data_IF_690854042770
#
_entry.id   IF_690854042770
#
_cell.length_a   1.000
_cell.length_b   1.000
_cell.length_c   1.000
_cell.angle_alpha   90.00
_cell.angle_beta   90.00
_cell.angle_gamma   90.00
#
_symmetry.space_group_name_H-M   'P 1'
#
loop_
_entity.id
_entity.type
_entity.pdbx_description
1 polymer ?
#
# COMPACT_ATOMS: atom_id res chain seq x y z
N UNK A 1 -4.68 -60.59 -32.35
CA UNK A 1 -5.00 -59.50 -32.76
C UNK A 1 -5.61 -59.23 -31.53
N UNK A 2 -4.50 -58.50 -30.94
CA UNK A 2 -4.41 -57.04 -30.83
C UNK A 2 -5.79 -55.99 -30.73
N UNK A 3 -6.41 -55.85 -29.26
CA UNK A 3 -7.81 -55.10 -29.14
C UNK A 3 -7.37 -54.35 -28.05
N UNK A 4 -6.91 -52.71 -28.47
CA UNK A 4 -6.08 -51.71 -27.49
C UNK A 4 -6.84 -51.23 -26.46
N UNK A 5 -6.23 -50.92 -25.59
CA UNK A 5 -5.96 -50.17 -24.36
C UNK A 5 -6.88 -49.10 -24.84
N UNK A 6 -7.82 -48.07 -24.14
CA UNK A 6 -7.76 -46.44 -24.55
C UNK A 6 -8.97 -46.37 -23.11
N UNK A 7 -8.73 -46.12 -21.95
CA UNK A 7 -8.86 -45.36 -21.25
C UNK A 7 -8.37 -44.80 -20.37
N UNK A 8 -6.76 -44.06 -20.42
CA UNK A 8 -6.46 -42.95 -19.12
C UNK A 8 -6.20 -41.25 -19.90
N UNK A 9 -7.32 -40.54 -20.17
CA UNK A 9 -6.14 -38.80 -20.46
C UNK A 9 -7.39 -38.02 -20.48
N UNK A 10 -8.13 -37.69 -18.96
CA UNK A 10 -8.89 -36.54 -18.90
C UNK A 10 -8.55 -36.29 -17.53
N UNK A 11 -7.87 -36.22 -16.56
CA UNK A 11 -7.66 -35.51 -15.28
C UNK A 11 -6.55 -34.89 -15.07
N UNK A 12 -6.22 -34.21 -16.25
CA UNK A 12 -4.81 -32.95 -15.84
C UNK A 12 -5.24 -31.41 -16.19
N UNK A 13 -6.73 -31.10 -16.13
CA UNK A 13 -7.29 -30.03 -16.64
C UNK A 13 -7.71 -29.31 -15.55
N UNK A 14 -7.78 -29.70 -14.26
CA UNK A 14 -8.02 -29.17 -13.03
C UNK A 14 -7.31 -28.89 -12.02
N UNK A 15 -6.26 -28.57 -12.21
CA UNK A 15 -5.00 -27.78 -11.42
C UNK A 15 -3.96 -26.83 -11.81
N UNK A 16 -4.54 -25.56 -12.40
CA UNK A 16 -3.50 -24.74 -12.40
C UNK A 16 -3.99 -23.22 -12.50
N UNK A 17 -4.68 -22.86 -11.12
CA UNK A 17 -5.20 -21.14 -10.40
C UNK A 17 -4.16 -21.33 -9.36
N UNK A 18 -2.87 -21.56 -9.33
CA UNK A 18 -2.86 -20.89 -8.58
C UNK A 18 -1.87 -19.46 -8.53
N UNK A 19 -2.93 -18.37 -8.56
CA UNK A 19 -2.34 -17.17 -8.41
C UNK A 19 -1.08 -16.90 -7.48
N UNK A 20 0.03 -17.23 -8.13
CA UNK A 20 0.87 -17.00 -7.52
C UNK A 20 0.74 -15.01 -7.06
N UNK A 21 1.20 -14.80 -6.07
CA UNK A 21 1.58 -12.91 -6.39
C UNK A 21 2.30 -12.42 -6.89
N UNK A 22 2.15 -12.04 -8.78
CA UNK A 22 3.40 -11.92 -9.01
C UNK A 22 3.91 -10.26 -8.88
N UNK A 23 5.18 -10.31 -8.52
CA UNK A 23 5.95 -9.36 -8.76
C UNK A 23 5.07 -8.19 -9.73
N UNK A 24 4.32 -6.36 -9.37
CA UNK A 24 4.19 -6.06 -9.83
C UNK A 24 4.80 -4.14 -9.73
N UNK A 25 5.16 -3.38 -10.39
CA UNK A 25 5.27 -1.96 -10.14
C UNK A 25 4.28 -1.44 -9.43
N UNK A 26 4.34 -0.85 -8.16
CA UNK A 26 3.89 0.18 -7.70
C UNK A 26 4.43 1.72 -7.78
N UNK A 27 3.53 2.65 -7.23
CA UNK A 27 4.57 3.72 -6.19
C UNK A 27 3.71 3.74 -5.19
N UNK A 28 5.08 3.78 -4.33
CA UNK A 28 4.30 4.25 -2.73
C UNK A 28 4.72 6.00 -2.78
N UNK A 29 3.14 6.55 -2.45
CA UNK A 29 2.72 7.69 -2.09
C UNK A 29 2.84 8.20 -0.74
N UNK A 30 4.00 9.21 -0.56
CA UNK A 30 4.36 9.92 0.91
C UNK A 30 3.43 10.99 1.43
N UNK A 31 2.87 10.71 1.98
CA UNK A 31 2.48 12.40 2.24
C UNK A 31 2.83 12.67 3.86
N UNK A 32 3.86 13.99 3.21
CA UNK A 32 4.58 14.10 5.01
C UNK A 32 3.55 16.05 5.13
N UNK A 33 2.98 15.90 6.58
CA UNK A 33 2.64 16.82 6.60
C UNK A 33 2.98 17.33 7.71
N UNK A 34 3.41 18.72 7.74
CA UNK A 34 4.04 19.77 8.71
C UNK A 34 3.29 21.11 9.25
N UNK A 35 3.75 21.53 10.51
CA UNK A 35 2.84 22.69 11.04
C UNK A 35 4.09 23.33 11.24
N UNK A 36 3.65 24.66 11.06
CA UNK A 36 5.23 25.76 11.39
C UNK A 36 5.27 25.88 12.84
N UNK A 37 4.10 25.60 13.43
CA UNK A 37 4.24 25.57 14.99
C UNK A 37 3.52 24.00 15.34
N UNK A 38 3.93 23.06 15.93
CA UNK A 38 4.07 21.74 15.98
C UNK A 38 4.90 20.97 17.28
N UNK A 39 4.41 20.83 18.49
CA UNK A 39 5.03 19.50 19.41
C UNK A 39 5.43 18.29 19.06
N UNK A 40 4.60 17.80 17.66
CA UNK A 40 4.70 16.50 17.01
C UNK A 40 5.55 15.93 15.87
N UNK A 41 6.34 17.02 15.67
CA UNK A 41 6.84 17.05 14.28
C UNK A 41 6.24 16.94 13.19
N UNK A 42 6.66 16.37 11.87
CA UNK A 42 5.85 15.88 10.61
C UNK A 42 5.55 14.44 10.99
N UNK A 43 4.14 14.41 10.67
CA UNK A 43 3.33 13.22 10.28
C UNK A 43 3.36 12.77 9.03
N UNK A 44 3.86 11.44 8.72
CA UNK A 44 3.75 10.75 7.32
C UNK A 44 2.40 9.95 7.22
N UNK A 45 1.93 9.96 6.07
CA UNK A 45 0.96 8.58 5.47
C UNK A 45 1.63 8.12 4.14
N UNK A 46 1.43 6.95 4.68
CA UNK A 46 1.81 5.90 3.07
C UNK A 46 0.89 5.34 2.47
N UNK A 47 0.33 5.69 1.48
CA UNK A 47 -0.26 4.97 0.41
C UNK A 47 0.49 4.66 -1.04
N UNK A 48 -0.26 3.51 -1.40
CA UNK A 48 0.23 2.25 -2.61
C UNK A 48 -0.93 3.31 -3.93
N UNK A 49 -0.40 2.93 -5.06
CA UNK A 49 -1.08 3.46 -6.11
C UNK A 49 -0.30 2.23 -7.48
N UNK A 50 -1.03 1.50 -7.67
CA UNK A 50 -0.69 0.58 -8.42
C UNK A 50 -0.16 1.33 -10.16
N UNK A 51 0.70 0.58 -10.67
CA UNK A 51 1.35 1.71 -12.38
C UNK A 51 -0.13 1.13 -13.48
N UNK A 52 -1.07 0.40 -12.89
CA UNK A 52 -2.41 0.14 -14.09
C UNK A 52 -3.14 1.25 -13.54
N UNK A 53 -3.95 2.53 -12.41
CA UNK A 53 -4.37 2.76 -12.11
C UNK A 53 -4.45 4.34 -12.05
N UNK A 54 -3.87 5.17 -13.20
CA UNK A 54 -3.85 6.64 -13.20
C UNK A 54 -4.76 7.29 -13.69
N UNK A 55 -6.27 6.71 -14.07
CA UNK A 55 -7.32 6.92 -14.70
C UNK A 55 -8.83 7.83 -13.72
N UNK A 56 -9.28 8.37 -13.89
CA UNK A 56 -10.44 9.34 -13.15
C UNK A 56 -10.75 8.85 -11.74
N UNK A 57 -10.52 7.56 -11.26
CA UNK A 57 -10.36 7.24 -10.08
C UNK A 57 -9.19 6.59 -9.64
N UNK A 58 -8.77 7.51 -8.81
CA UNK A 58 -7.24 7.46 -8.19
C UNK A 58 -7.42 6.43 -6.79
N UNK A 59 -7.74 5.30 -7.33
CA UNK A 59 -7.52 3.63 -6.58
C UNK A 59 -6.34 3.60 -5.78
N UNK A 60 -5.95 4.95 -4.54
CA UNK A 60 -5.05 4.57 -4.02
C UNK A 60 -5.23 3.93 -2.50
N UNK A 61 -4.71 2.83 -1.93
CA UNK A 61 -5.04 2.09 -0.76
C UNK A 61 -3.84 2.31 0.09
N UNK A 62 -4.20 2.54 1.44
CA UNK A 62 -3.70 2.70 2.22
C UNK A 62 -1.94 1.27 2.55
N UNK A 63 -1.22 1.74 2.80
CA UNK A 63 -0.02 0.99 2.78
C UNK A 63 0.29 0.97 4.31
N UNK A 64 0.03 -0.52 5.07
CA UNK A 64 0.28 -1.25 6.26
C UNK A 64 1.54 -1.48 6.27
N UNK A 65 2.24 -0.78 7.27
CA UNK A 65 3.65 -0.88 7.20
C UNK A 65 4.14 -1.33 8.75
N UNK A 66 3.04 -1.25 9.71
CA UNK A 66 2.96 -1.81 11.08
C UNK A 66 2.64 -2.77 11.55
N UNK A 67 2.23 -3.45 12.85
CA UNK A 67 2.13 -4.50 13.19
C UNK A 67 0.53 -5.07 12.68
N UNK A 68 0.54 -6.21 12.08
CA UNK A 68 -0.49 -6.85 11.85
C UNK A 68 -0.64 -8.27 12.23
N UNK A 69 -1.85 -8.63 12.35
CA UNK A 69 -1.95 -9.96 13.07
C UNK A 69 -1.64 -10.94 11.85
N UNK A 70 -1.48 -12.43 11.91
CA UNK A 70 -1.44 -13.53 10.81
C UNK A 70 -2.74 -13.55 9.91
N UNK A 71 -4.13 -13.45 10.74
CA UNK A 71 -5.09 -13.51 10.30
C UNK A 71 -5.42 -12.30 9.14
N UNK A 72 -5.15 -11.46 9.84
CA UNK A 72 -5.45 -10.23 8.64
C UNK A 72 -4.17 -10.66 7.27
N UNK A 73 -3.21 -11.27 7.54
CA UNK A 73 -2.19 -11.30 6.61
C UNK A 73 -3.12 -12.61 5.96
N UNK A 74 -3.33 -14.05 6.72
CA UNK A 74 -4.85 -14.95 5.33
C UNK A 74 -5.45 -14.30 4.73
N UNK A 75 -6.20 -13.10 5.21
CA UNK A 75 -7.48 -12.48 4.81
C UNK A 75 -7.40 -12.02 3.46
N UNK A 76 -5.79 -11.22 3.82
CA UNK A 76 -5.35 -10.57 2.54
C UNK A 76 -4.71 -10.99 1.57
N UNK A 77 -4.23 -11.91 1.84
CA UNK A 77 -3.86 -12.71 1.04
C UNK A 77 -4.50 -13.78 -0.02
N UNK A 78 -5.74 -14.21 0.81
CA UNK A 78 -7.16 -14.48 -0.31
C UNK A 78 -8.47 -13.54 -0.77
N UNK A 79 -7.84 -12.17 -0.49
CA UNK A 79 -8.46 -10.97 -0.51
C UNK A 79 -9.86 -10.71 -0.36
N UNK A 80 -9.56 -11.40 0.79
CA UNK A 80 -11.27 -11.23 1.76
C UNK A 80 -11.03 -9.93 2.66
N UNK A 81 -12.40 -9.57 3.07
CA UNK A 81 -12.47 -8.67 4.12
C UNK A 81 -11.32 -8.40 5.32
N UNK A 82 -10.89 -7.63 5.98
CA UNK A 82 -9.80 -7.70 6.72
C UNK A 82 -10.32 -6.22 8.04
N UNK A 83 -10.47 -7.07 9.24
CA UNK A 83 -10.55 -5.72 10.23
C UNK A 83 -8.50 -5.83 10.49
N UNK A 84 -8.30 -4.45 10.42
CA UNK A 84 -6.76 -4.00 11.01
C UNK A 84 -6.70 -3.43 12.16
N UNK A 85 -8.11 -3.32 12.99
CA UNK A 85 -8.57 -2.04 13.80
C UNK A 85 -8.49 -2.81 15.31
N UNK A 86 -8.87 -4.58 15.21
CA UNK A 86 -8.97 -5.14 16.43
C UNK A 86 -7.52 -5.16 17.29
N UNK A 87 -7.54 -4.67 19.02
CA UNK A 87 -6.95 -4.44 19.12
C UNK A 87 -6.28 -5.45 19.98
N UNK A 88 -5.50 -6.14 19.60
CA UNK A 88 -5.44 -7.52 20.39
C UNK A 88 -4.37 -7.36 21.18
N UNK A 89 -4.16 -7.86 22.43
CA UNK A 89 -2.80 -7.89 22.92
C UNK A 89 -1.74 -8.09 22.42
N UNK A 90 -0.82 -7.26 22.61
CA UNK A 90 0.94 -7.37 22.01
C UNK A 90 1.69 -8.72 21.48
N UNK A 91 1.32 -9.73 22.20
CA UNK A 91 1.77 -11.14 22.42
C UNK A 91 1.11 -11.37 21.38
N UNK A 92 0.00 -11.23 20.51
CA UNK A 92 -0.92 -11.60 19.24
C UNK A 92 -0.11 -11.24 18.07
N UNK A 93 0.69 -10.55 17.96
CA UNK A 93 1.59 -10.16 16.74
C UNK A 93 2.41 -11.12 16.20
N UNK A 94 2.61 -11.88 15.76
CA UNK A 94 3.63 -12.72 15.44
C UNK A 94 3.94 -12.43 13.91
N UNK A 95 4.54 -11.42 13.47
CA UNK A 95 5.25 -11.13 11.62
C UNK A 95 6.12 -11.94 12.25
N UNK A 96 6.31 -12.85 11.29
CA UNK A 96 7.67 -13.98 11.17
C UNK A 96 8.85 -13.37 10.67
N UNK A 97 10.10 -13.66 11.40
CA UNK A 97 10.91 -12.38 10.70
C UNK A 97 11.50 -11.98 9.35
N UNK A 98 11.15 -13.11 8.39
CA UNK A 98 11.27 -12.78 6.59
C UNK A 98 10.03 -11.72 6.39
N UNK A 99 9.00 -12.00 6.91
CA UNK A 99 8.06 -10.58 6.48
C UNK A 99 8.48 -9.12 7.39
N UNK A 100 9.08 -8.77 8.53
CA UNK A 100 9.62 -8.14 9.34
C UNK A 100 10.79 -7.52 8.67
N UNK A 101 11.62 -8.33 7.63
CA UNK A 101 12.37 -8.07 6.90
C UNK A 101 12.44 -7.23 5.48
N UNK A 102 10.70 -7.79 5.16
CA UNK A 102 10.83 -7.48 4.15
C UNK A 102 10.07 -6.07 4.02
N UNK A 103 9.52 -5.96 5.32
CA UNK A 103 8.44 -4.53 5.75
C UNK A 103 10.15 -3.63 6.21
N UNK A 104 11.08 -3.93 6.65
CA UNK A 104 12.52 -2.81 6.92
C UNK A 104 13.15 -2.28 5.46
N UNK A 105 13.02 -3.63 4.50
CA UNK A 105 13.72 -3.29 3.08
C UNK A 105 12.64 -1.87 2.35
N UNK A 106 11.81 -2.42 2.34
CA UNK A 106 10.67 -1.38 2.01
C UNK A 106 10.82 -0.09 2.67
N UNK A 107 10.74 0.32 3.88
CA UNK A 107 10.82 1.10 4.47
C UNK A 107 12.11 2.01 4.10
N UNK A 108 13.29 1.37 3.89
CA UNK A 108 14.67 1.75 3.73
C UNK A 108 14.47 2.37 2.16
N UNK A 109 13.48 1.84 1.25
CA UNK A 109 13.72 2.01 -0.38
C UNK A 109 12.88 3.56 -0.45
N UNK A 110 11.61 3.56 0.71
CA UNK A 110 10.82 4.75 1.00
C UNK A 110 11.37 6.15 1.54
N UNK A 111 12.13 5.47 2.28
CA UNK A 111 13.33 6.68 2.66
C UNK A 111 14.42 7.25 1.57
N UNK A 112 15.00 6.38 1.21
CA UNK A 112 16.15 6.59 0.56
C UNK A 112 15.51 7.15 -1.11
N UNK A 113 14.39 6.93 -1.50
CA UNK A 113 14.60 7.05 -2.87
C UNK A 113 13.23 8.19 -2.99
N UNK A 114 12.78 8.84 -2.15
CA UNK A 114 11.47 9.88 -2.32
C UNK A 114 11.92 10.75 -3.29
N UNK A 115 11.18 11.05 -4.23
CA UNK A 115 11.14 12.14 -5.56
C UNK A 115 9.63 12.92 -4.67
N UNK A 116 9.75 14.25 -5.06
CA UNK A 116 8.82 15.26 -4.79
C UNK A 116 7.72 15.33 -5.79
N UNK A 117 6.84 15.67 -5.60
CA UNK A 117 5.52 15.28 -6.81
C UNK A 117 4.78 16.20 -6.63
N UNK A 118 4.26 17.35 -5.53
CA UNK A 118 4.22 18.28 -5.13
C UNK A 118 3.86 18.79 -3.56
N UNK A 119 3.84 20.19 -3.64
CA UNK A 119 3.46 20.42 -2.07
C UNK A 119 2.03 21.65 -1.81
N UNK A 120 1.66 21.11 -1.25
CA UNK A 120 0.15 22.23 -0.86
C UNK A 120 0.30 22.83 0.50
N UNK A 121 0.07 23.86 0.58
CA UNK A 121 0.12 24.93 1.50
C UNK A 121 -1.00 25.49 1.87
N UNK A 122 -1.32 25.44 3.14
CA UNK A 122 -3.01 26.25 3.62
C UNK A 122 -2.15 27.07 4.96
N UNK A 123 -2.62 28.56 4.49
CA UNK A 123 -2.41 29.77 5.98
C UNK A 123 -3.85 30.17 6.03
N UNK A 124 -3.31 30.07 7.44
CA UNK A 124 -4.50 30.46 8.38
C UNK A 124 -4.21 31.53 8.45
N UNK A 125 -5.27 33.01 9.18
CA UNK A 125 -5.37 34.22 9.66
C UNK A 125 -4.94 34.67 10.61
N UNK A 126 -4.85 33.13 11.05
CA UNK A 126 -3.81 33.49 12.74
C UNK A 126 -2.69 33.83 12.80
N UNK A 127 -1.77 33.30 11.67
CA UNK A 127 -0.77 33.30 11.24
C UNK A 127 -0.15 31.51 10.91
N UNK A 128 -1.06 30.64 11.76
CA UNK A 128 -0.32 29.41 11.32
C UNK A 128 -0.39 28.42 10.12
N UNK A 129 0.29 27.91 9.63
CA UNK A 129 0.69 27.25 8.65
C UNK A 129 0.58 25.69 8.89
N UNK A 130 0.26 24.90 7.38
CA UNK A 130 0.30 23.39 7.54
C UNK A 130 0.89 23.47 5.83
N UNK A 131 2.12 22.80 5.62
CA UNK A 131 2.30 22.35 4.39
C UNK A 131 2.75 20.66 4.51
N UNK A 132 1.61 20.41 3.37
CA UNK A 132 1.65 19.04 2.73
C UNK A 132 2.65 18.68 1.78
N UNK A 133 3.69 18.07 2.02
CA UNK A 133 4.59 17.86 0.68
C UNK A 133 4.46 16.08 0.03
N UNK A 134 3.82 16.01 -1.02
CA UNK A 134 3.52 14.44 -1.65
C UNK A 134 4.54 13.89 -2.23
N UNK A 135 5.34 13.15 -1.44
CA UNK A 135 6.06 12.24 -2.78
C UNK A 135 5.56 11.03 -3.56
N UNK A 136 6.51 10.45 -4.38
CA UNK A 136 6.58 8.75 -4.67
C UNK A 136 7.81 8.83 -4.70
N UNK A 137 7.63 7.13 -4.96
CA UNK A 137 8.52 6.10 -4.41
C UNK A 137 8.29 4.97 -5.17
N UNK A 138 8.23 4.78 -6.38
CA UNK A 138 8.27 3.75 -7.60
C UNK A 138 9.13 2.14 -7.11
N UNK A 139 8.69 1.04 -6.78
CA UNK A 139 8.80 0.19 -5.98
C UNK A 139 8.64 -0.92 -7.25
N UNK A 140 9.03 -2.10 -7.54
CA UNK A 140 8.84 -3.16 -8.14
C UNK A 140 8.70 -4.28 -6.92
N UNK A 141 7.99 -4.92 -6.74
CA UNK A 141 7.37 -6.22 -5.32
C UNK A 141 6.06 -6.61 -5.11
N UNK A 142 6.37 -7.28 -4.12
CA UNK A 142 4.64 -8.09 -4.09
C UNK A 142 3.94 -7.49 -2.64
N UNK A 143 2.69 -6.75 -2.83
CA UNK A 143 1.72 -6.89 -2.12
C UNK A 143 0.30 -7.73 -2.23
N UNK A 144 0.27 -7.89 -0.70
CA UNK A 144 -1.39 -8.31 -1.07
C UNK A 144 -1.74 -7.25 -0.79
N UNK A 145 -3.43 -7.58 -0.81
CA UNK A 145 -4.47 -6.35 -1.27
C UNK A 145 -5.72 -6.90 -0.86
N UNK A 146 -6.55 -6.56 0.12
CA UNK A 146 -7.64 -6.80 0.96
C UNK A 146 -9.06 -5.65 1.15
N UNK A 147 -10.09 -5.67 1.13
CA UNK A 147 -11.11 -4.79 1.67
C UNK A 147 -10.74 -4.45 3.07
N UNK A 148 -11.47 -3.43 3.62
CA UNK A 148 -11.54 -3.03 4.92
C UNK A 148 -13.01 -3.57 5.37
N UNK A 149 -12.77 -4.55 6.84
CA UNK A 149 -14.46 -4.68 6.93
C UNK A 149 -15.30 -3.34 7.56
N UNK A 150 -16.12 -2.98 7.20
CA UNK A 150 -16.90 -2.00 7.39
C UNK A 150 -17.22 -1.54 8.78
N UNK A 151 -16.24 -0.87 9.44
CA UNK A 151 -16.79 0.00 11.21
C UNK A 151 -17.38 0.98 10.58
N UNK A 152 -18.97 0.76 11.05
CA UNK A 152 -19.90 1.28 11.40
C UNK A 152 -19.61 2.86 11.18
N UNK A 153 -18.27 3.63 11.65
CA UNK A 153 -18.37 4.59 11.65
C UNK A 153 -17.33 5.28 10.69
N UNK A 154 -16.50 4.31 9.63
CA UNK A 154 -15.47 4.68 8.79
C UNK A 154 -16.47 4.76 6.95
N UNK A 155 -17.63 5.66 7.11
CA UNK A 155 -18.00 5.66 5.49
C UNK A 155 -17.54 6.37 4.44
N UNK A 156 -16.29 6.19 4.09
CA UNK A 156 -16.19 6.69 2.66
C UNK A 156 -15.64 5.49 1.84
N UNK A 157 -16.28 5.76 0.62
CA UNK A 157 -15.90 4.90 -0.35
C UNK A 157 -14.29 4.76 -0.95
N UNK A 158 -13.56 5.40 -0.63
CA UNK A 158 -12.03 6.03 -0.79
C UNK A 158 -10.98 4.82 0.56
N UNK A 159 -11.92 4.76 1.00
CA UNK A 159 -10.11 3.87 2.12
C UNK A 159 -10.56 2.46 2.12
N UNK A 160 -11.28 1.51 0.95
CA UNK A 160 -11.89 0.31 0.96
C UNK A 160 -10.61 -0.55 1.26
N UNK A 161 -9.23 -0.44 0.40
CA UNK A 161 -8.34 -1.03 0.62
C UNK A 161 -7.04 -0.68 0.88
N UNK A 162 -6.23 -1.61 1.71
CA UNK A 162 -5.16 -2.22 2.09
C UNK A 162 -4.27 -2.91 0.97
N UNK A 163 -3.15 -2.16 1.39
CA UNK A 163 -1.72 -2.93 0.95
C UNK A 163 -0.85 -3.47 1.98
N UNK A 164 -0.74 -4.68 2.24
CA UNK A 164 0.12 -5.33 2.75
C UNK A 164 1.26 -5.77 1.93
N UNK A 165 2.65 -5.46 2.72
CA UNK A 165 4.04 -5.94 1.97
C UNK A 165 4.31 -7.65 2.16
N UNK A 166 4.38 -8.37 1.22
CA UNK A 166 4.45 -9.80 1.49
C UNK A 166 5.31 -10.46 0.86
N UNK A 167 6.59 -9.54 -0.33
CA UNK A 167 7.80 -9.89 -0.70
C UNK A 167 8.98 -9.36 -1.12
N UNK A 168 9.31 -9.85 -1.56
CA UNK A 168 10.75 -8.70 -1.66
C UNK A 168 10.28 -7.36 -2.61
N UNK A 169 11.01 -6.40 -2.14
CA UNK A 169 11.08 -4.97 -3.08
C UNK A 169 12.29 -4.55 -3.54
N UNK A 170 12.27 -3.58 -4.43
CA UNK A 170 13.15 -3.25 -4.77
C UNK A 170 12.45 -1.48 -5.47
N UNK A 171 13.55 -1.00 -5.71
CA UNK A 171 13.20 0.77 -6.59
C UNK A 171 13.40 0.44 -8.03
N UNK A 172 12.66 1.15 -8.69
CA UNK A 172 12.73 0.94 -9.82
C UNK A 172 13.03 2.38 -10.55
N UNK A 173 14.45 2.04 -11.21
CA UNK A 173 15.08 3.40 -11.71
C UNK A 173 14.50 4.55 -12.43
N UNK A 174 14.09 3.30 -13.57
CA UNK A 174 13.53 4.01 -14.96
C UNK A 174 12.32 4.08 -14.95
N UNK A 175 11.60 4.32 -13.65
CA UNK A 175 10.06 4.51 -13.49
C UNK A 175 9.81 6.09 -14.42
N UNK A 176 10.34 7.19 -13.76
CA UNK A 176 10.35 8.44 -13.76
C UNK A 176 10.54 8.52 -15.32
N UNK A 177 11.03 7.70 -16.42
CA UNK A 177 11.37 8.30 -17.28
C UNK A 177 10.40 7.62 -18.57
N UNK A 178 9.22 7.06 -18.16
CA UNK A 178 8.42 6.31 -18.41
C UNK A 178 7.11 7.53 -18.62
N UNK A 179 5.70 7.14 -19.64
CA UNK A 179 4.87 8.04 -19.55
C UNK A 179 3.54 7.89 -18.77
N UNK A 180 4.27 6.89 -17.94
CA UNK A 180 3.33 6.63 -16.39
C UNK A 180 3.83 7.77 -15.33
N UNK A 181 5.07 7.42 -15.39
CA UNK A 181 5.94 8.49 -14.25
C UNK A 181 5.79 9.69 -14.52
N UNK A 182 6.05 10.41 -15.68
CA UNK A 182 5.88 11.73 -16.13
C UNK A 182 4.29 12.30 -15.94
N UNK A 183 2.73 11.83 -16.14
CA UNK A 183 1.56 11.58 -16.08
C UNK A 183 1.49 11.81 -14.20
N UNK A 184 1.91 11.04 -13.49
CA UNK A 184 2.28 11.43 -12.50
C UNK A 184 2.66 12.25 -11.28
N UNK A 185 3.63 12.34 -12.35
CA UNK A 185 4.49 14.19 -11.51
C UNK A 185 3.68 15.18 -12.08
N UNK A 186 2.19 15.19 -12.66
CA UNK A 186 1.92 16.16 -12.79
C UNK A 186 -0.15 16.05 -12.51
N UNK A 187 -0.42 14.69 -12.14
CA UNK A 187 -1.49 14.75 -11.08
C UNK A 187 -1.46 15.64 -9.87
N UNK A 188 -2.79 16.07 -9.76
CA UNK A 188 -3.03 17.00 -8.74
C UNK A 188 -3.85 16.13 -7.19
N UNK A 189 -2.66 15.45 -6.13
CA UNK A 189 -3.11 14.85 -5.24
C UNK A 189 -3.68 15.92 -4.09
N UNK A 190 -3.96 17.39 -4.16
CA UNK A 190 -4.85 17.87 -3.43
C UNK A 190 -5.90 17.84 -2.61
N UNK A 191 -6.71 17.00 -3.40
CA UNK A 191 -7.96 16.50 -3.06
C UNK A 191 -8.30 15.13 -2.57
N UNK A 192 -6.56 14.53 -2.20
CA UNK A 192 -6.88 12.66 -2.08
C UNK A 192 -6.92 13.05 -0.20
N UNK A 193 -8.14 12.24 0.57
CA UNK A 193 -8.44 12.59 1.85
C UNK A 193 -7.33 11.46 2.41
N UNK A 194 -6.08 11.42 2.39
CA UNK A 194 -4.64 10.93 2.74
C UNK A 194 -4.50 10.88 4.42
N UNK A 195 -5.17 11.31 5.02
CA UNK A 195 -5.58 10.97 6.75
C UNK A 195 -6.39 10.32 7.76
N UNK A 196 -7.39 10.02 6.25
CA UNK A 196 -8.57 9.50 7.28
C UNK A 196 -8.27 8.31 8.24
N UNK A 197 -7.20 7.29 7.73
CA UNK A 197 -6.85 6.00 8.19
C UNK A 197 -5.39 6.53 8.75
N UNK A 198 -5.40 7.81 9.48
CA UNK A 198 -4.36 7.94 9.47
C UNK A 198 -3.90 8.81 11.28
N UNK A 199 -5.22 8.32 11.76
CA UNK A 199 -5.47 8.56 13.19
C UNK A 199 -4.45 7.45 14.29
N UNK A 200 -4.68 6.62 13.38
CA UNK A 200 -3.59 5.06 14.49
C UNK A 200 -2.52 4.37 13.75
N UNK A 201 -2.63 4.82 12.01
CA UNK A 201 -1.50 4.54 12.00
C UNK A 201 0.28 4.62 11.82
N UNK A 202 0.33 5.27 13.24
CA UNK A 202 0.87 6.05 13.32
C UNK A 202 2.66 5.23 12.98
N UNK A 203 3.75 5.86 12.24
CA UNK A 203 4.92 5.41 12.79
C UNK A 203 5.48 6.37 13.04
N UNK A 204 5.96 5.86 14.26
CA UNK A 204 7.11 6.93 14.85
C UNK A 204 8.27 6.38 14.52
N UNK A 205 9.53 6.98 14.13
CA UNK A 205 10.77 7.03 14.02
C UNK A 205 11.40 6.70 15.44
#
# INVERSE_FOLDING_TARGET
MSGKTFVILLLCWLFSKSSSAQSSNYVVLVFEESYRISMHGTKRYLWVLPEQKLDDSLLIGCLLTGYFTKEVLIKCTKGERMNVFNILPEETVILGDSLRQQVQALRKIIKNHKKKIMSVRFDWTMGQRKTITIYGVPVKGVFCNGRLDRFEEIEHDYFSTVFLPTGPFSFDEGFWETDYGKRLLRQDFSTVPYDKLGSRTFYRE
#
